data_IF_847991811510
#
_entry.id   IF_847991811510
#
_cell.length_a   1.000
_cell.length_b   1.000
_cell.length_c   1.000
_cell.angle_alpha   90.00
_cell.angle_beta   90.00
_cell.angle_gamma   90.00
#
_symmetry.space_group_name_H-M   'P 1'
#
loop_
_entity.id
_entity.type
_entity.pdbx_description
1 polymer ?
#
# COMPACT_ATOMS: atom_id res chain seq x y z
N UNK A 1 -39.19 -72.40 42.33
CA UNK A 1 -39.61 -70.71 42.18
C UNK A 1 -39.70 -70.60 43.59
N UNK A 2 -38.81 -69.53 44.61
CA UNK A 2 -38.46 -69.68 46.17
C UNK A 2 -39.60 -68.87 46.07
N UNK A 3 -40.57 -69.10 47.38
CA UNK A 3 -41.41 -67.96 48.29
C UNK A 3 -41.39 -67.03 48.25
N UNK A 4 -40.34 -66.43 48.67
CA UNK A 4 -39.87 -65.05 47.85
C UNK A 4 -39.68 -64.12 47.02
N UNK A 5 -39.47 -65.49 45.76
CA UNK A 5 -39.38 -64.47 44.57
C UNK A 5 -41.32 -65.12 43.86
N UNK A 6 -42.30 -65.18 44.58
CA UNK A 6 -43.41 -65.68 44.65
C UNK A 6 -44.00 -64.25 44.78
N UNK A 7 -43.40 -63.97 46.01
CA UNK A 7 -44.10 -62.84 46.77
C UNK A 7 -43.54 -61.63 46.19
N UNK A 8 -42.13 -61.38 45.17
CA UNK A 8 -42.05 -59.98 44.61
C UNK A 8 -42.53 -60.17 43.39
N UNK A 9 -42.90 -61.07 43.11
CA UNK A 9 -43.83 -61.34 41.36
C UNK A 9 -45.03 -60.75 41.97
N UNK A 10 -45.85 -61.09 42.83
CA UNK A 10 -47.19 -60.68 43.51
C UNK A 10 -47.68 -59.12 43.64
N UNK A 11 -46.12 -58.17 44.22
CA UNK A 11 -45.75 -57.10 44.60
C UNK A 11 -45.98 -56.03 43.19
N UNK A 12 -44.91 -56.67 42.55
CA UNK A 12 -45.09 -56.72 40.87
C UNK A 12 -46.14 -56.41 39.95
N UNK A 13 -47.38 -57.47 40.33
CA UNK A 13 -48.24 -57.11 39.47
C UNK A 13 -49.46 -56.34 40.57
N UNK A 14 -49.61 -56.07 41.70
CA UNK A 14 -50.44 -55.11 42.22
C UNK A 14 -49.63 -53.41 42.30
N UNK A 15 -48.18 -53.28 41.83
CA UNK A 15 -47.76 -51.84 41.97
C UNK A 15 -47.63 -51.52 40.32
N UNK A 16 -48.67 -52.17 39.51
CA UNK A 16 -48.23 -51.82 38.04
C UNK A 16 -49.95 -51.51 37.64
N UNK A 17 -50.06 -50.68 37.19
CA UNK A 17 -51.06 -50.58 36.33
C UNK A 17 -52.19 -50.91 35.37
N UNK A 18 -50.92 -51.34 34.61
CA UNK A 18 -51.13 -52.09 33.07
C UNK A 18 -52.21 -51.68 32.10
N UNK A 19 -51.66 -50.27 32.19
CA UNK A 19 -52.34 -49.28 31.07
C UNK A 19 -51.25 -49.24 30.02
N UNK A 20 -50.07 -49.09 30.16
CA UNK A 20 -49.54 -49.19 28.83
C UNK A 20 -47.97 -49.54 29.08
N UNK A 21 -47.25 -49.65 28.49
CA UNK A 21 -45.59 -50.37 28.87
C UNK A 21 -44.91 -49.41 27.51
N UNK A 22 -44.63 -48.44 28.03
CA UNK A 22 -43.64 -46.67 27.20
C UNK A 22 -42.16 -47.11 27.53
N UNK A 23 -41.58 -46.84 26.48
CA UNK A 23 -39.97 -47.03 26.82
C UNK A 23 -39.34 -46.08 27.73
N UNK A 24 -38.05 -46.34 28.59
CA UNK A 24 -38.10 -44.90 29.18
C UNK A 24 -37.37 -43.99 28.45
N UNK A 25 -37.31 -43.02 27.87
CA UNK A 25 -36.99 -42.42 27.24
C UNK A 25 -36.93 -40.66 27.73
N UNK A 26 -36.20 -39.64 27.12
CA UNK A 26 -36.87 -38.32 27.27
C UNK A 26 -37.95 -37.64 26.98
N UNK A 27 -38.86 -38.61 25.36
CA UNK A 27 -40.08 -38.11 25.34
C UNK A 27 -41.16 -39.05 25.93
N UNK A 28 -41.15 -39.77 26.71
CA UNK A 28 -42.14 -40.33 27.14
C UNK A 28 -42.40 -40.34 28.90
N UNK A 29 -40.71 -39.41 29.13
CA UNK A 29 -40.64 -38.64 30.58
C UNK A 29 -42.46 -37.90 31.05
N UNK A 30 -42.89 -37.29 30.20
CA UNK A 30 -43.98 -36.72 30.35
C UNK A 30 -45.18 -37.11 29.38
N UNK A 31 -45.96 -37.96 30.25
CA UNK A 31 -46.66 -38.54 29.20
C UNK A 31 -47.88 -37.81 28.56
N UNK A 32 -47.94 -36.44 29.09
CA UNK A 32 -48.64 -35.59 28.01
C UNK A 32 -48.12 -34.30 28.22
N UNK A 33 -48.13 -33.78 26.86
CA UNK A 33 -47.08 -32.66 26.50
C UNK A 33 -48.20 -31.35 26.63
N UNK A 34 -47.66 -30.28 27.82
CA UNK A 34 -48.87 -29.19 28.27
C UNK A 34 -47.75 -28.26 28.12
N UNK A 35 -48.38 -26.86 27.44
CA UNK A 35 -47.57 -25.37 27.51
C UNK A 35 -47.93 -24.49 28.33
N UNK A 36 -47.83 -24.30 29.35
CA UNK A 36 -48.54 -23.38 30.28
C UNK A 36 -48.72 -21.94 29.42
N UNK A 37 -47.72 -20.95 29.42
CA UNK A 37 -47.42 -19.70 28.77
C UNK A 37 -47.96 -19.71 27.45
N UNK A 38 -48.43 -20.71 26.59
CA UNK A 38 -48.48 -20.85 25.20
C UNK A 38 -47.76 -22.12 24.53
N UNK A 39 -48.01 -22.74 23.32
CA UNK A 39 -46.94 -23.42 22.58
C UNK A 39 -46.21 -22.29 21.58
N UNK A 40 -45.07 -22.16 21.48
CA UNK A 40 -44.74 -21.66 20.39
C UNK A 40 -44.91 -21.61 19.08
N UNK A 41 -45.46 -20.23 18.66
CA UNK A 41 -46.33 -20.47 17.17
C UNK A 41 -44.96 -19.62 16.20
N UNK A 42 -44.91 -19.68 14.46
CA UNK A 42 -43.92 -19.07 13.72
C UNK A 42 -44.33 -17.86 14.08
N UNK A 43 -45.22 -17.03 14.07
CA UNK A 43 -45.49 -15.47 14.49
C UNK A 43 -45.28 -14.84 15.71
N UNK A 44 -45.47 -15.58 16.55
CA UNK A 44 -44.81 -15.00 18.15
C UNK A 44 -43.30 -13.87 18.65
N UNK A 45 -42.47 -14.27 17.71
CA UNK A 45 -41.46 -13.50 17.52
C UNK A 45 -41.05 -13.22 16.04
N UNK A 46 -41.96 -13.72 15.08
CA UNK A 46 -41.91 -13.04 13.67
C UNK A 46 -41.80 -11.45 13.75
N UNK A 47 -42.22 -10.41 14.17
CA UNK A 47 -42.20 -9.22 14.50
C UNK A 47 -41.20 -8.57 15.22
N UNK A 48 -40.37 -9.15 15.68
CA UNK A 48 -39.27 -8.71 16.48
C UNK A 48 -37.95 -8.46 16.03
N UNK A 49 -37.66 -6.88 15.23
CA UNK A 49 -36.64 -6.62 14.82
C UNK A 49 -35.50 -6.39 15.57
N UNK A 50 -34.00 -6.52 14.99
CA UNK A 50 -33.04 -6.19 15.94
C UNK A 50 -32.91 -4.99 16.67
N UNK A 51 -32.26 -4.36 18.14
CA UNK A 51 -32.93 -3.10 18.10
C UNK A 51 -31.38 -3.05 18.37
N UNK A 52 -30.76 -1.43 18.43
CA UNK A 52 -29.47 -1.11 19.07
C UNK A 52 -29.41 -0.32 20.36
N UNK A 53 -28.80 -0.88 21.27
CA UNK A 53 -28.62 -0.47 23.16
C UNK A 53 -28.65 1.47 22.60
N UNK A 54 -27.50 1.87 22.05
CA UNK A 54 -27.51 3.30 21.92
C UNK A 54 -28.14 3.63 20.32
N UNK A 55 -28.54 5.02 20.85
CA UNK A 55 -28.60 5.32 19.07
C UNK A 55 -27.44 5.67 18.23
N UNK A 56 -27.91 5.58 17.10
CA UNK A 56 -27.03 5.44 16.00
C UNK A 56 -26.49 7.00 15.50
N UNK A 57 -25.77 7.45 15.15
CA UNK A 57 -25.31 8.51 14.34
C UNK A 57 -25.38 7.86 12.95
N UNK A 58 -26.55 8.95 12.24
CA UNK A 58 -27.31 8.64 11.07
C UNK A 58 -26.61 8.87 10.14
N UNK A 59 -26.51 8.25 9.37
CA UNK A 59 -25.66 8.93 7.74
C UNK A 59 -26.33 10.32 7.41
N UNK A 60 -27.67 9.94 6.86
CA UNK A 60 -28.46 11.06 6.35
C UNK A 60 -28.65 12.11 7.23
N UNK A 61 -27.84 13.14 8.51
CA UNK A 61 -28.32 13.75 9.26
C UNK A 61 -27.90 15.18 8.64
N UNK A 62 -28.18 16.16 9.41
CA UNK A 62 -27.61 17.74 9.19
C UNK A 62 -26.47 17.73 10.33
N UNK A 63 -25.38 17.75 9.95
CA UNK A 63 -24.19 18.09 10.87
C UNK A 63 -24.05 19.13 11.70
N UNK A 64 -23.43 19.10 12.78
CA UNK A 64 -23.09 20.48 13.76
C UNK A 64 -22.03 21.35 13.26
N UNK A 65 -22.01 22.52 13.22
CA UNK A 65 -20.59 23.19 12.84
C UNK A 65 -19.58 22.40 13.07
N UNK A 66 -19.32 22.08 14.49
CA UNK A 66 -17.83 21.49 14.70
C UNK A 66 -17.63 20.23 14.34
N UNK A 67 -18.77 19.43 13.94
CA UNK A 67 -19.18 17.94 13.75
C UNK A 67 -18.47 18.21 12.21
N UNK A 68 -18.90 19.50 11.51
CA UNK A 68 -18.68 19.97 10.04
C UNK A 68 -17.08 19.97 10.09
N UNK A 69 -16.12 21.03 10.58
CA UNK A 69 -15.18 20.94 11.05
C UNK A 69 -14.32 20.02 10.94
N UNK A 70 -14.65 18.94 12.05
CA UNK A 70 -14.19 18.30 12.50
C UNK A 70 -14.13 16.96 10.35
N UNK A 71 -14.93 16.78 10.45
CA UNK A 71 -15.23 15.80 9.24
C UNK A 71 -14.27 16.14 8.02
N UNK A 72 -14.62 17.52 7.93
CA UNK A 72 -13.83 18.62 6.53
C UNK A 72 -12.26 17.89 6.79
N UNK A 73 -11.60 18.59 7.91
CA UNK A 73 -10.65 18.59 8.62
C UNK A 73 -10.08 17.00 8.38
N UNK A 74 -10.57 16.19 8.52
CA UNK A 74 -9.80 14.73 8.53
C UNK A 74 -10.02 14.71 7.23
N UNK A 75 -11.14 14.59 6.21
CA UNK A 75 -11.06 14.21 5.13
C UNK A 75 -10.01 15.40 4.10
N UNK A 76 -9.42 16.77 4.21
CA UNK A 76 -8.78 17.76 3.76
C UNK A 76 -6.65 17.12 4.44
N UNK A 77 -7.19 16.73 5.33
CA UNK A 77 -6.05 15.67 6.01
C UNK A 77 -5.40 14.88 5.12
N UNK A 78 -6.48 14.11 5.03
CA UNK A 78 -5.97 12.30 4.52
C UNK A 78 -5.84 13.10 2.77
N UNK A 79 -6.72 14.20 2.08
CA UNK A 79 -6.28 14.67 0.81
C UNK A 79 -4.74 15.33 0.49
N UNK A 80 -4.64 15.91 1.08
CA UNK A 80 -3.34 17.00 1.74
C UNK A 80 -2.09 15.59 1.43
N UNK A 81 -2.05 14.22 2.75
CA UNK A 81 -0.99 13.35 2.40
C UNK A 81 -0.86 12.50 1.08
N UNK A 82 -2.02 12.44 0.61
CA UNK A 82 -1.92 11.39 -0.59
C UNK A 82 -1.64 12.42 -1.72
N UNK A 83 -1.64 13.98 -1.84
CA UNK A 83 -0.82 14.90 -2.36
C UNK A 83 0.51 14.81 -2.60
N UNK A 84 0.58 15.46 -1.03
CA UNK A 84 1.96 15.23 -0.60
C UNK A 84 3.27 14.06 -1.49
N UNK A 85 2.35 12.68 -1.04
CA UNK A 85 3.13 11.62 -1.19
C UNK A 85 2.88 11.56 -2.62
N UNK A 86 1.79 11.78 -3.55
CA UNK A 86 2.14 11.95 -5.32
C UNK A 86 2.97 13.08 -5.28
N UNK A 87 3.15 13.87 -5.13
CA UNK A 87 4.08 15.07 -5.68
C UNK A 87 5.65 14.02 -5.36
N UNK A 88 5.86 13.62 -4.16
CA UNK A 88 7.08 13.19 -3.64
C UNK A 88 7.14 12.20 -4.51
N UNK A 89 6.61 11.38 -5.20
CA UNK A 89 6.73 10.12 -5.86
C UNK A 89 7.56 10.43 -7.80
N UNK A 90 6.43 11.73 -7.17
CA UNK A 90 6.58 12.61 -9.14
C UNK A 90 8.43 13.38 -9.20
N UNK A 91 8.56 14.02 -7.94
CA UNK A 91 9.86 14.58 -7.74
C UNK A 91 11.09 13.60 -8.16
N UNK A 92 10.67 12.31 -7.53
CA UNK A 92 12.05 11.63 -6.90
C UNK A 92 12.13 11.04 -8.69
N UNK A 93 11.37 10.66 -8.90
CA UNK A 93 11.51 10.32 -10.64
C UNK A 93 11.46 11.67 -11.63
N UNK A 94 10.99 12.18 -11.81
CA UNK A 94 11.21 13.54 -12.86
C UNK A 94 11.10 14.83 -12.33
N UNK A 95 12.12 15.17 -11.02
CA UNK A 95 13.44 16.23 -10.96
C UNK A 95 14.57 15.75 -11.37
N UNK A 96 14.88 15.80 -12.80
CA UNK A 96 16.01 16.73 -13.38
C UNK A 96 16.83 17.59 -12.28
N UNK A 97 17.36 17.86 -11.68
CA UNK A 97 17.55 18.67 -10.50
C UNK A 97 17.40 20.50 -11.26
N UNK A 98 16.54 20.86 -10.76
CA UNK A 98 15.86 22.04 -10.60
C UNK A 98 17.51 23.06 -10.31
N UNK A 99 17.95 22.11 -9.05
CA UNK A 99 19.11 23.09 -8.75
C UNK A 99 19.91 23.17 -9.61
N UNK A 100 20.55 22.42 -10.72
CA UNK A 100 21.27 22.20 -12.09
C UNK A 100 20.91 23.73 -12.57
N UNK A 101 19.33 23.39 -13.30
CA UNK A 101 19.34 23.97 -13.64
C UNK A 101 19.32 25.73 -13.25
N UNK A 102 18.69 25.78 -12.13
CA UNK A 102 18.56 27.43 -11.84
C UNK A 102 20.41 27.84 -11.42
N UNK A 103 21.02 26.90 -11.12
CA UNK A 103 22.41 27.58 -11.06
C UNK A 103 23.18 27.68 -12.43
N UNK A 104 22.90 27.15 -13.37
CA UNK A 104 23.45 27.42 -14.66
C UNK A 104 22.67 28.79 -14.77
N UNK A 105 21.31 29.15 -14.92
CA UNK A 105 20.56 30.78 -15.01
C UNK A 105 21.27 31.27 -14.12
N UNK A 106 21.89 31.43 -12.90
CA UNK A 106 22.81 32.00 -12.42
C UNK A 106 23.81 32.70 -12.89
N UNK A 107 24.36 31.34 -13.25
CA UNK A 107 26.02 31.66 -13.99
C UNK A 107 25.46 32.61 -15.32
N UNK A 108 24.36 32.13 -16.09
CA UNK A 108 24.21 32.56 -17.22
C UNK A 108 23.81 34.06 -16.89
N UNK A 109 23.61 34.37 -15.77
CA UNK A 109 22.59 35.97 -15.70
C UNK A 109 23.77 36.38 -15.33
N UNK A 110 24.75 36.25 -14.63
CA UNK A 110 26.17 37.18 -13.82
C UNK A 110 26.96 37.46 -15.27
N UNK A 111 27.06 36.19 -16.22
CA UNK A 111 28.58 35.82 -16.33
C UNK A 111 28.44 36.49 -18.08
N UNK A 112 27.29 35.96 -18.97
CA UNK A 112 26.49 36.38 -19.87
C UNK A 112 25.53 37.36 -20.34
N UNK A 113 25.02 37.71 -19.44
CA UNK A 113 23.71 38.58 -19.66
C UNK A 113 24.36 40.44 -19.48
N UNK A 114 25.19 40.43 -18.65
CA UNK A 114 26.25 41.95 -18.84
C UNK A 114 26.51 42.32 -20.06
N UNK A 115 26.73 40.82 -20.80
CA UNK A 115 28.01 41.43 -22.20
C UNK A 115 27.19 40.59 -23.31
N UNK A 116 25.65 40.32 -22.79
CA UNK A 116 25.24 39.92 -24.13
C UNK A 116 25.31 40.87 -25.15
N UNK A 117 24.82 40.28 -26.37
CA UNK A 117 24.23 41.04 -27.38
C UNK A 117 22.82 41.89 -27.06
N UNK A 118 22.42 43.21 -27.64
CA UNK A 118 21.22 43.65 -27.42
C UNK A 118 20.01 43.30 -28.45
N UNK A 119 20.46 43.36 -29.93
CA UNK A 119 20.14 43.12 -31.08
C UNK A 119 20.31 41.49 -31.51
N UNK A 120 19.32 40.36 -31.20
CA UNK A 120 19.61 39.88 -31.54
C UNK A 120 19.36 39.03 -33.19
N UNK A 121 18.19 40.22 -33.28
CA UNK A 121 17.62 40.02 -35.14
C UNK A 121 18.66 40.22 -35.97
N UNK A 122 19.67 41.54 -35.31
CA UNK A 122 21.07 41.86 -36.52
C UNK A 122 21.82 40.54 -36.63
N UNK A 123 22.17 39.85 -35.13
CA UNK A 123 23.31 38.60 -35.31
C UNK A 123 22.41 37.57 -36.60
N UNK A 124 21.35 37.32 -36.20
CA UNK A 124 21.06 36.54 -36.62
C UNK A 124 20.91 36.82 -38.78
N UNK A 125 20.55 38.15 -38.55
CA UNK A 125 20.72 38.25 -39.95
C UNK A 125 21.94 38.53 -40.82
N UNK A 126 22.91 38.65 -39.84
CA UNK A 126 24.44 38.58 -40.21
C UNK A 126 25.20 36.77 -40.55
N UNK A 127 24.66 36.51 -39.34
CA UNK A 127 24.78 34.49 -39.83
C UNK A 127 24.39 34.22 -41.25
N UNK A 128 23.07 34.43 -41.29
CA UNK A 128 22.20 34.10 -42.63
C UNK A 128 23.23 34.72 -43.62
N UNK A 129 23.42 35.65 -43.78
CA UNK A 129 24.18 36.15 -45.27
C UNK A 129 25.70 35.87 -44.92
N UNK A 130 26.54 35.38 -43.97
CA UNK A 130 27.76 34.94 -43.90
C UNK A 130 27.85 33.54 -44.61
N UNK A 131 26.45 32.52 -43.78
CA UNK A 131 26.24 31.05 -44.11
C UNK A 131 26.21 31.23 -45.58
N UNK A 132 25.27 32.04 -46.91
CA UNK A 132 25.04 32.44 -47.88
C UNK A 132 26.22 32.49 -48.44
N UNK A 133 27.19 33.59 -47.74
CA UNK A 133 28.54 33.79 -48.65
C UNK A 133 29.65 32.18 -48.64
N UNK A 134 29.35 31.04 -47.71
CA UNK A 134 29.82 30.23 -47.59
C UNK A 134 31.22 30.03 -46.40
N UNK A 135 30.84 31.36 -45.51
CA UNK A 135 31.71 31.55 -44.52
C UNK A 135 31.35 30.45 -43.39
N UNK A 136 32.37 29.98 -42.61
CA UNK A 136 31.73 28.65 -41.57
C UNK A 136 32.12 29.74 -39.63
N UNK A 137 30.81 28.85 -39.48
CA UNK A 137 30.73 29.61 -37.45
C UNK A 137 32.33 28.72 -36.94
N UNK A 138 33.06 29.79 -36.32
CA UNK A 138 34.03 29.12 -35.19
C UNK A 138 33.09 27.86 -34.06
N UNK A 139 34.35 27.37 -33.53
CA UNK A 139 33.95 26.04 -33.23
C UNK A 139 33.53 26.58 -31.62
N UNK A 140 33.30 26.08 -30.34
CA UNK A 140 32.90 26.40 -29.46
C UNK A 140 34.20 26.92 -28.28
N UNK A 141 34.18 27.93 -27.46
CA UNK A 141 35.68 27.48 -26.87
C UNK A 141 35.37 27.03 -25.02
N UNK A 142 36.49 26.45 -24.97
CA UNK A 142 36.46 25.35 -23.87
C UNK A 142 35.40 26.48 -22.71
N UNK A 143 35.64 27.39 -22.08
CA UNK A 143 35.41 28.42 -21.23
C UNK A 143 33.66 28.81 -21.57
N UNK A 144 33.26 28.87 -22.54
CA UNK A 144 31.87 28.81 -23.06
C UNK A 144 31.15 27.27 -23.07
N UNK A 145 31.59 26.25 -23.04
CA UNK A 145 31.04 24.94 -22.71
C UNK A 145 30.82 25.02 -21.73
N UNK A 146 32.41 24.89 -20.48
CA UNK A 146 32.12 24.64 -19.60
C UNK A 146 32.04 25.14 -18.36
N UNK A 147 30.84 26.25 -19.04
CA UNK A 147 29.85 27.87 -18.15
C UNK A 147 28.15 26.29 -17.63
N UNK A 148 28.20 25.56 -18.92
CA UNK A 148 26.98 24.62 -18.65
C UNK A 148 27.81 23.20 -18.42
N UNK A 149 28.33 22.83 -17.84
CA UNK A 149 29.20 21.98 -17.27
C UNK A 149 28.01 21.84 -15.73
N UNK A 150 27.65 20.90 -16.11
CA UNK A 150 26.73 20.25 -14.40
C UNK A 150 26.90 18.39 -14.68
N UNK A 151 26.64 18.11 -13.05
CA UNK A 151 26.68 16.61 -13.02
C UNK A 151 25.76 15.76 -14.19
N UNK A 152 26.26 15.84 -15.42
CA UNK A 152 25.51 14.09 -15.93
C UNK A 152 25.05 12.83 -14.81
N UNK A 153 24.08 12.65 -14.64
CA UNK A 153 23.11 11.84 -13.70
C UNK A 153 23.35 10.38 -14.71
N UNK A 154 23.34 10.49 -15.78
CA UNK A 154 23.44 9.28 -16.12
C UNK A 154 25.14 8.58 -16.62
N UNK A 155 25.98 9.63 -16.44
CA UNK A 155 27.05 9.21 -16.76
C UNK A 155 27.49 8.45 -15.55
N UNK A 156 27.11 9.30 -14.27
CA UNK A 156 27.48 8.53 -13.07
C UNK A 156 26.81 7.46 -12.51
N UNK A 157 25.86 7.25 -12.70
CA UNK A 157 24.83 6.33 -12.59
C UNK A 157 25.49 4.99 -13.37
N UNK A 158 25.80 5.49 -15.02
CA UNK A 158 26.92 4.03 -15.79
C UNK A 158 27.69 4.03 -15.12
N UNK A 159 28.95 4.55 -14.69
CA UNK A 159 30.62 4.60 -14.29
C UNK A 159 30.00 3.90 -12.88
N UNK A 160 29.35 4.20 -12.07
CA UNK A 160 28.93 3.21 -10.68
C UNK A 160 28.85 1.96 -11.16
N UNK A 161 27.56 1.52 -12.03
CA UNK A 161 27.27 0.20 -12.14
C UNK A 161 28.23 -0.42 -12.67
N UNK A 162 29.22 0.05 -14.12
CA UNK A 162 30.40 -0.45 -14.87
C UNK A 162 31.35 -0.67 -13.86
N UNK A 163 31.15 0.29 -12.50
CA UNK A 163 32.54 0.30 -11.41
C UNK A 163 32.31 -1.13 -10.56
N UNK A 164 31.08 -1.54 -9.98
CA UNK A 164 30.89 -2.69 -9.20
C UNK A 164 30.94 -4.03 -9.85
N UNK A 165 30.03 -4.02 -11.03
CA UNK A 165 30.07 -4.78 -12.20
C UNK A 165 31.96 -5.37 -12.51
N UNK A 166 32.75 -4.23 -12.75
CA UNK A 166 34.47 -4.62 -12.67
C UNK A 166 34.68 -4.99 -11.28
N UNK A 167 34.42 -5.21 -10.26
CA UNK A 167 34.36 -5.61 -8.80
C UNK A 167 34.23 -6.90 -8.30
N UNK A 168 32.87 -7.07 -8.71
CA UNK A 168 31.90 -8.74 -8.93
C UNK A 168 33.26 -9.15 -9.73
N UNK A 169 33.30 -8.95 -10.78
CA UNK A 169 33.77 -9.99 -11.50
C UNK A 169 35.35 -10.02 -11.46
N UNK A 170 36.01 -9.51 -10.69
CA UNK A 170 37.77 -9.84 -10.00
C UNK A 170 37.11 -10.89 -8.61
N UNK A 171 36.38 -10.26 -7.47
CA UNK A 171 35.93 -11.06 -6.85
C UNK A 171 35.48 -12.45 -7.03
N UNK A 172 34.84 -12.65 -7.90
CA UNK A 172 34.64 -13.95 -8.66
C UNK A 172 35.70 -14.81 -9.44
N UNK A 173 37.00 -14.20 -9.94
CA UNK A 173 38.14 -14.65 -10.23
C UNK A 173 39.16 -14.88 -9.64
N UNK A 174 39.10 -14.49 -7.93
CA UNK A 174 39.41 -14.42 -6.66
C UNK A 174 39.10 -15.92 -6.32
N UNK A 175 37.46 -15.80 -6.06
CA UNK A 175 37.00 -17.07 -5.75
C UNK A 175 37.70 -18.11 -6.65
N UNK A 176 37.52 -18.30 -7.72
CA UNK A 176 37.53 -19.53 -8.55
C UNK A 176 39.31 -19.82 -8.44
N UNK A 177 40.44 -18.70 -8.19
CA UNK A 177 41.14 -18.87 -7.50
C UNK A 177 41.76 -19.57 -6.16
N UNK A 178 41.11 -19.44 -5.18
CA UNK A 178 40.52 -20.11 -4.05
C UNK A 178 40.19 -21.51 -4.12
N UNK A 179 39.04 -21.51 -4.82
CA UNK A 179 38.68 -23.29 -5.03
C UNK A 179 39.70 -24.13 -5.91
N UNK A 180 40.45 -22.91 -6.71
CA UNK A 180 41.57 -24.14 -7.23
C UNK A 180 42.75 -24.29 -6.55
N UNK A 181 43.30 -23.87 -5.56
CA UNK A 181 44.26 -23.63 -4.12
C UNK A 181 43.83 -24.76 -3.42
N UNK A 182 42.14 -24.91 -2.60
CA UNK A 182 42.24 -25.53 -2.07
C UNK A 182 41.97 -27.06 -2.32
N UNK A 183 42.61 -27.51 -3.29
CA UNK A 183 42.48 -28.86 -4.33
C UNK A 183 44.22 -29.23 -3.90
N UNK A 184 44.63 -28.09 -3.81
CA UNK A 184 46.37 -28.39 -3.65
C UNK A 184 46.74 -29.13 -2.20
N UNK A 185 47.40 -30.41 -2.43
CA UNK A 185 47.71 -31.22 -1.20
C UNK A 185 48.12 -30.04 0.05
N UNK A 186 47.68 -30.09 1.44
CA UNK A 186 48.37 -29.39 2.53
C UNK A 186 49.96 -29.88 2.59
N UNK A 187 50.84 -28.61 2.75
CA UNK A 187 52.33 -28.86 3.15
C UNK A 187 52.77 -29.15 4.16
#
# INVERSE_FOLDING_TARGET
>A
MSPMGIWLRLHRLVNTANDYDLPFSASQLHFQRRSVQGTWNPWLWHYETERRRTEAPQWRRKLSEEEWDYYVDQYSAQMKQEEEAIQQRVSEHTEIPEQSAREVQERWKQHVLPRLQTDLEFNLSHFKRQHARGQRPEPVTMGEYKLFSVPDHRELGQDAVDMMRRREARHQEEWWRHRKEQLKAPK
#
